data_IF_325231127041
#
_entry.id   IF_325231127041
#
_cell.length_a   1.000
_cell.length_b   1.000
_cell.length_c   1.000
_cell.angle_alpha   90.00
_cell.angle_beta   90.00
_cell.angle_gamma   90.00
#
_symmetry.space_group_name_H-M   'P 1'
#
loop_
_entity.id
_entity.type
_entity.pdbx_description
1 polymer ?
#
# COMPACT_ATOMS: atom_id res chain seq x y z
N UNK A 1 -22.13 -6.04 -27.41
CA UNK A 1 -22.19 -5.38 -26.35
C UNK A 1 -21.03 -4.97 -25.93
N UNK A 2 -21.14 -3.39 -25.28
CA UNK A 2 -19.85 -2.91 -24.94
C UNK A 2 -19.00 -2.96 -23.81
N UNK A 3 -17.73 -3.49 -23.92
CA UNK A 3 -16.90 -4.16 -22.98
C UNK A 3 -16.66 -2.85 -21.47
N UNK A 4 -16.53 -3.45 -20.56
CA UNK A 4 -17.09 -3.01 -19.50
C UNK A 4 -16.00 -1.76 -19.18
N UNK A 5 -14.34 -2.99 -19.44
CA UNK A 5 -12.90 -2.20 -19.14
C UNK A 5 -13.29 -1.64 -20.24
N UNK A 6 -12.97 -0.54 -20.80
CA UNK A 6 -12.88 0.37 -21.97
C UNK A 6 -11.50 0.07 -22.96
N UNK A 7 -11.40 -0.45 -24.56
CA UNK A 7 -10.87 -1.31 -25.12
C UNK A 7 -10.15 -0.77 -26.66
N UNK A 8 -8.63 -0.75 -26.76
CA UNK A 8 -8.28 0.41 -28.08
C UNK A 8 -8.85 -0.60 -29.08
N UNK A 9 -8.77 0.08 -30.11
CA UNK A 9 -9.09 -0.51 -31.47
C UNK A 9 -7.46 -1.01 -32.15
N UNK A 10 -6.63 -0.60 -31.85
CA UNK A 10 -5.29 -0.33 -32.63
C UNK A 10 -4.09 0.42 -31.60
N UNK A 11 -3.23 -0.35 -32.17
CA UNK A 11 -2.17 0.35 -31.48
C UNK A 11 -1.95 2.06 -31.13
N UNK A 12 -2.34 2.33 -32.27
CA UNK A 12 -2.51 3.82 -32.73
C UNK A 12 -3.65 4.79 -31.24
N UNK A 13 -4.83 3.69 -30.92
CA UNK A 13 -5.20 4.20 -29.59
C UNK A 13 -4.74 4.38 -28.62
N UNK A 14 -2.96 3.30 -28.62
CA UNK A 14 -2.43 3.57 -26.68
C UNK A 14 -1.16 4.27 -26.89
N UNK A 15 -0.86 5.24 -26.01
CA UNK A 15 -0.39 6.39 -26.01
C UNK A 15 0.18 6.29 -24.56
N UNK A 16 2.09 5.40 -24.95
CA UNK A 16 2.59 5.39 -23.51
C UNK A 16 3.26 6.97 -22.84
N UNK A 17 3.15 7.01 -21.76
CA UNK A 17 3.46 8.31 -21.05
C UNK A 17 4.69 7.53 -20.27
N UNK A 18 5.88 8.00 -20.21
CA UNK A 18 6.61 7.69 -19.93
C UNK A 18 8.08 6.37 -20.31
N UNK A 19 8.77 5.89 -19.50
CA UNK A 19 9.83 5.14 -19.94
C UNK A 19 10.38 3.78 -19.13
N UNK A 20 9.65 3.54 -18.06
CA UNK A 20 9.84 2.89 -17.14
C UNK A 20 8.74 1.38 -17.00
N UNK A 21 9.88 0.07 -17.22
CA UNK A 21 9.87 -1.42 -17.20
C UNK A 21 9.37 -2.01 -18.31
N UNK A 22 8.86 -2.81 -18.39
CA UNK A 22 8.67 -3.79 -19.90
C UNK A 22 8.14 -4.00 -20.70
N UNK A 23 6.55 -3.67 -20.60
CA UNK A 23 5.56 -3.64 -21.69
C UNK A 23 5.87 -2.22 -22.63
N UNK A 24 5.73 -2.54 -23.91
CA UNK A 24 5.40 -1.72 -25.09
C UNK A 24 4.04 -1.87 -25.71
N UNK A 25 3.91 -0.95 -26.29
CA UNK A 25 2.50 -0.63 -27.28
C UNK A 25 2.20 -1.78 -27.58
N UNK A 26 2.50 -2.48 -28.70
CA UNK A 26 1.59 -3.76 -29.27
C UNK A 26 1.41 -5.09 -28.45
N UNK A 27 2.36 -5.27 -27.01
CA UNK A 27 2.15 -5.97 -25.94
C UNK A 27 1.03 -5.59 -25.02
N UNK A 28 0.82 -4.08 -24.75
CA UNK A 28 -0.96 -3.79 -24.19
C UNK A 28 -1.97 -3.82 -25.09
N UNK A 29 -1.50 -3.78 -26.28
CA UNK A 29 -2.97 -3.79 -27.03
C UNK A 29 -3.23 -5.28 -27.04
N UNK A 30 -2.08 -6.01 -27.42
CA UNK A 30 -2.54 -7.68 -27.31
C UNK A 30 -3.22 -7.96 -25.68
N UNK A 31 -2.79 -7.45 -24.84
CA UNK A 31 -3.08 -7.84 -22.93
C UNK A 31 -4.23 -7.04 -23.44
N UNK A 32 -5.15 -6.28 -23.96
CA UNK A 32 -6.01 -5.46 -23.80
C UNK A 32 -7.23 -6.39 -24.88
N UNK A 33 -6.45 -6.86 -25.79
CA UNK A 33 -7.37 -7.23 -26.56
C UNK A 33 -7.72 -8.97 -26.60
N UNK A 34 -7.39 -9.89 -25.60
CA UNK A 34 -6.77 -11.07 -24.79
C UNK A 34 -8.49 -11.32 -25.05
N UNK A 35 -8.80 -12.51 -25.64
CA UNK A 35 -10.69 -12.81 -25.48
C UNK A 35 -9.74 -14.10 -24.09
N UNK A 36 -8.70 -14.01 -23.10
CA UNK A 36 -8.62 -14.86 -22.00
C UNK A 36 -8.81 -13.40 -20.48
N UNK A 37 -8.44 -12.27 -21.09
CA UNK A 37 -8.75 -10.97 -20.41
C UNK A 37 -10.40 -10.58 -19.59
N UNK A 38 -9.74 -11.13 -18.21
CA UNK A 38 -10.98 -11.10 -17.00
C UNK A 38 -11.59 -9.73 -16.66
N UNK A 39 -12.42 -9.35 -16.64
CA UNK A 39 -12.96 -7.85 -15.78
C UNK A 39 -13.08 -7.88 -14.39
N UNK A 40 -12.54 -7.66 -13.38
CA UNK A 40 -12.66 -7.75 -11.99
C UNK A 40 -13.84 -6.90 -11.69
N UNK A 41 -15.38 -6.87 -11.96
CA UNK A 41 -15.89 -6.19 -11.76
C UNK A 41 -16.46 -6.59 -10.41
N UNK A 42 -16.65 -8.06 -9.72
CA UNK A 42 -16.98 -8.53 -8.41
C UNK A 42 -15.65 -7.60 -7.10
N UNK A 43 -14.51 -6.93 -7.53
CA UNK A 43 -13.88 -6.07 -7.10
C UNK A 43 -13.75 -4.97 -6.72
N UNK A 44 -15.12 -4.50 -6.98
CA UNK A 44 -15.52 -2.88 -7.67
C UNK A 44 -16.30 -2.26 -6.85
N UNK A 45 -17.01 -1.32 -5.81
CA UNK A 45 -17.95 -0.84 -5.59
C UNK A 45 -18.57 -1.73 -4.29
N UNK A 46 -17.79 -2.77 -3.86
CA UNK A 46 -18.33 -3.33 -2.77
C UNK A 46 -18.29 -3.14 -1.34
N UNK A 47 -19.67 -2.92 -0.55
CA UNK A 47 -20.19 -2.27 0.44
C UNK A 47 -19.45 -2.98 1.70
N UNK A 48 -19.38 -4.50 1.49
CA UNK A 48 -18.36 -4.94 2.67
C UNK A 48 -17.17 -4.29 2.88
N UNK A 49 -16.49 -4.32 4.00
CA UNK A 49 -14.92 -4.01 4.07
C UNK A 49 -14.34 -5.46 3.72
N UNK A 50 -15.15 -7.06 3.53
CA UNK A 50 -14.62 -7.93 3.45
C UNK A 50 -14.02 -8.50 1.44
N UNK A 51 -15.21 -7.60 0.75
CA UNK A 51 -14.91 -7.76 -0.64
C UNK A 51 -14.49 -6.65 -2.11
N UNK A 52 -13.52 -5.66 -1.33
CA UNK A 52 -13.31 -4.64 -2.19
C UNK A 52 -13.01 -3.64 -1.55
N UNK A 53 -12.37 -2.50 -2.08
CA UNK A 53 -12.13 -1.04 -1.82
C UNK A 53 -12.24 -0.02 -3.00
N UNK A 54 -12.22 -0.68 -4.05
CA UNK A 54 -12.31 0.41 -5.53
C UNK A 54 -13.88 1.26 -5.72
N UNK A 55 -13.59 2.67 -5.71
CA UNK A 55 -14.95 3.50 -6.09
C UNK A 55 -15.72 2.46 -7.19
N UNK A 56 -16.67 2.07 -7.01
CA UNK A 56 -17.85 2.31 -8.03
C UNK A 56 -17.29 2.74 -9.73
N UNK A 57 -16.71 3.85 -10.12
CA UNK A 57 -15.75 4.29 -11.19
C UNK A 57 -14.63 3.49 -11.39
N UNK A 58 -14.24 2.97 -11.05
CA UNK A 58 -12.89 1.89 -11.51
C UNK A 58 -13.38 0.89 -12.38
N UNK A 59 -12.07 0.79 -12.99
CA UNK A 59 -12.70 -0.21 -13.87
C UNK A 59 -11.41 -1.42 -13.47
N UNK A 60 -11.12 -2.61 -13.44
CA UNK A 60 -10.57 -3.23 -13.27
C UNK A 60 -10.08 -4.19 -14.13
N UNK A 61 -9.27 -5.01 -14.98
CA UNK A 61 -9.08 -5.61 -15.97
C UNK A 61 -7.50 -6.71 -15.93
N UNK A 62 -7.89 -8.11 -15.32
CA UNK A 62 -6.79 -9.14 -15.47
C UNK A 62 -6.56 -9.32 -17.18
N UNK A 63 -5.29 -9.60 -17.42
CA UNK A 63 -5.03 -10.04 -18.66
C UNK A 63 -3.33 -10.90 -18.65
N UNK A 64 -3.28 -12.28 -18.93
CA UNK A 64 -1.59 -12.73 -18.95
C UNK A 64 -0.59 -12.36 -17.81
N UNK A 65 -1.10 -12.24 -16.27
CA UNK A 65 -0.33 -11.75 -15.20
C UNK A 65 0.06 -10.15 -15.35
N UNK A 66 -1.16 -9.68 -16.39
CA UNK A 66 -1.26 -8.12 -15.76
C UNK A 66 -2.46 -7.53 -14.62
N UNK A 67 -2.69 -6.34 -14.72
CA UNK A 67 -3.57 -5.76 -14.06
C UNK A 67 -4.00 -4.46 -14.37
N UNK A 68 -4.54 -4.44 -15.15
CA UNK A 68 -5.30 -2.92 -15.78
C UNK A 68 -5.96 -2.18 -14.71
N UNK A 69 -5.87 -0.63 -14.86
CA UNK A 69 -6.80 0.13 -14.04
C UNK A 69 -7.18 1.12 -14.77
N UNK A 70 -8.19 1.62 -14.75
CA UNK A 70 -8.81 2.84 -14.72
C UNK A 70 -9.64 3.53 -14.05
N UNK A 71 -10.47 4.99 -14.02
CA UNK A 71 -11.76 5.12 -13.51
C UNK A 71 -12.21 5.95 -14.43
N UNK A 72 -13.81 5.51 -14.66
CA UNK A 72 -15.10 6.08 -15.72
C UNK A 72 -14.89 7.60 -14.84
N UNK A 73 -14.73 8.27 -14.08
CA UNK A 73 -14.63 9.49 -13.77
C UNK A 73 -13.66 10.14 -14.59
N UNK A 74 -12.59 10.04 -14.71
CA UNK A 74 -11.57 10.54 -15.24
C UNK A 74 -11.10 10.60 -17.30
N UNK A 75 -12.42 9.68 -17.14
CA UNK A 75 -12.29 9.83 -19.01
C UNK A 75 -12.63 11.02 -19.75
N UNK A 76 -12.16 11.74 -20.45
CA UNK A 76 -12.32 12.69 -21.11
C UNK A 76 -12.91 13.14 -22.78
N UNK A 77 -13.14 13.44 -23.27
CA UNK A 77 -13.07 14.20 -24.90
C UNK A 77 -11.74 14.06 -25.47
N UNK A 78 -10.60 15.12 -24.54
CA UNK A 78 -9.60 15.79 -25.10
C UNK A 78 -8.50 14.97 -24.46
N UNK A 79 -7.39 15.09 -24.87
CA UNK A 79 -6.38 14.30 -24.34
C UNK A 79 -5.38 14.67 -23.33
N UNK A 80 -5.77 15.83 -23.23
CA UNK A 80 -4.77 17.28 -22.04
C UNK A 80 -4.66 16.76 -21.02
N UNK A 81 -5.92 16.58 -20.66
CA UNK A 81 -6.40 16.68 -18.94
C UNK A 81 -6.01 15.23 -18.66
N UNK A 82 -6.02 14.08 -19.33
CA UNK A 82 -5.77 12.83 -18.67
C UNK A 82 -4.22 13.03 -18.80
N UNK A 83 -3.70 13.38 -19.89
CA UNK A 83 -1.75 13.53 -20.23
C UNK A 83 -1.27 13.94 -18.82
N UNK A 84 -2.26 15.73 -18.42
CA UNK A 84 -1.36 16.13 -17.27
C UNK A 84 -1.59 15.69 -15.74
N UNK A 85 -2.54 14.96 -15.42
CA UNK A 85 -2.33 14.06 -14.36
C UNK A 85 -1.51 12.94 -14.64
N UNK A 86 -1.49 12.21 -15.19
CA UNK A 86 -0.34 10.71 -15.44
C UNK A 86 1.02 11.32 -15.74
N UNK A 87 1.37 13.16 -16.00
CA UNK A 87 3.07 13.62 -16.30
C UNK A 87 2.76 14.01 -14.79
N UNK A 88 2.03 14.30 -13.67
CA UNK A 88 2.49 14.36 -12.00
C UNK A 88 2.38 12.99 -11.61
N UNK A 89 1.71 12.03 -11.77
CA UNK A 89 2.17 10.66 -11.64
C UNK A 89 3.52 10.43 -11.93
N UNK A 90 3.77 10.23 -12.83
CA UNK A 90 5.45 10.56 -13.36
C UNK A 90 6.42 11.26 -12.89
N UNK A 91 5.86 12.26 -12.70
CA UNK A 91 6.73 13.06 -11.79
C UNK A 91 7.11 12.75 -10.57
N UNK A 92 6.10 12.30 -9.78
CA UNK A 92 6.26 11.19 -8.49
C UNK A 92 7.19 10.67 -8.44
N UNK A 93 7.12 9.16 -8.94
CA UNK A 93 7.60 7.94 -9.60
C UNK A 93 8.90 8.07 -9.90
N UNK A 94 9.44 9.60 -10.41
CA UNK A 94 10.74 9.86 -10.62
C UNK A 94 11.43 10.13 -9.19
N UNK A 95 10.77 10.55 -8.06
CA UNK A 95 11.32 10.80 -7.06
C UNK A 95 11.40 9.50 -5.82
N UNK A 96 10.04 9.37 -6.26
CA UNK A 96 9.90 8.03 -5.20
C UNK A 96 9.46 6.66 -5.48
N UNK A 97 10.05 5.74 -4.47
CA UNK A 97 9.83 4.37 -5.19
C UNK A 97 8.86 3.41 -4.47
N UNK A 98 7.73 3.67 -4.84
CA UNK A 98 6.35 3.40 -4.16
C UNK A 98 5.52 2.32 -5.46
N UNK A 99 5.86 2.78 -6.08
CA UNK A 99 5.12 1.58 -7.32
C UNK A 99 6.26 1.11 -7.29
N UNK A 100 5.36 -0.53 -8.11
CA UNK A 100 6.52 -1.85 -9.21
C UNK A 100 7.24 -1.11 -10.20
N UNK A 101 8.39 -1.42 -10.07
CA UNK A 101 8.85 -1.12 -11.46
C UNK A 101 8.56 -1.29 -12.84
N UNK A 102 7.84 -2.03 -12.80
CA UNK A 102 6.97 -2.82 -13.82
C UNK A 102 5.46 -1.64 -14.33
N UNK A 103 5.36 -1.07 -12.97
CA UNK A 103 3.81 -0.23 -12.89
C UNK A 103 4.51 0.73 -14.39
N UNK A 104 3.28 0.83 -15.17
CA UNK A 104 3.19 2.21 -16.23
C UNK A 104 1.87 2.60 -16.05
N UNK A 105 1.83 3.88 -16.97
CA UNK A 105 0.36 5.12 -17.04
C UNK A 105 0.86 4.91 -18.61
N UNK A 106 -0.46 5.30 -19.07
CA UNK A 106 -0.53 4.89 -20.81
C UNK A 106 -2.02 6.14 -20.60
N UNK A 107 -2.51 6.41 -22.14
CA UNK A 107 -3.35 7.26 -22.43
C UNK A 107 -3.90 6.17 -23.03
N UNK A 108 -5.14 5.60 -23.49
CA UNK A 108 -6.16 4.74 -24.05
C UNK A 108 -7.65 5.76 -24.90
N UNK A 109 -6.96 5.90 -25.84
CA UNK A 109 -8.52 5.97 -26.87
C UNK A 109 -9.57 5.06 -26.97
N UNK A 110 -10.71 5.11 -26.51
CA UNK A 110 -12.22 4.47 -26.70
C UNK A 110 -13.21 4.97 -26.66
N UNK A 111 -14.61 4.73 -27.57
CA UNK A 111 -15.40 5.47 -27.47
C UNK A 111 -15.46 7.09 -27.57
N UNK A 112 -14.44 7.48 -28.68
CA UNK A 112 -14.38 9.02 -28.55
C UNK A 112 -13.77 9.70 -27.33
N UNK A 113 -13.27 9.03 -26.22
CA UNK A 113 -12.77 9.47 -25.34
C UNK A 113 -11.54 9.23 -24.98
N UNK A 114 -10.47 9.35 -23.86
CA UNK A 114 -9.06 9.10 -23.67
C UNK A 114 -9.33 9.20 -22.20
N UNK A 115 -8.88 7.58 -21.62
CA UNK A 115 -8.69 6.98 -20.45
C UNK A 115 -7.68 7.22 -19.95
N UNK A 116 -7.18 7.76 -18.97
CA UNK A 116 -6.11 7.46 -17.73
C UNK A 116 -6.01 6.16 -17.84
N UNK A 117 -5.02 4.90 -17.96
CA UNK A 117 -4.55 3.76 -17.58
C UNK A 117 -3.48 3.76 -16.96
N UNK A 118 -3.69 2.68 -15.58
CA UNK A 118 -2.26 2.50 -15.11
C UNK A 118 -2.25 0.27 -15.72
N UNK A 119 -1.25 0.32 -15.89
CA UNK A 119 -1.10 -1.18 -15.89
C UNK A 119 0.23 -1.63 -14.98
N UNK A 120 -0.31 -2.85 -14.06
CA UNK A 120 1.11 -3.43 -12.81
C UNK A 120 1.44 -4.94 -13.07
N UNK A 121 1.99 -5.70 -12.23
CA UNK A 121 1.80 -7.12 -12.69
C UNK A 121 1.35 -7.12 -11.87
N UNK A 122 0.56 -8.62 -11.99
CA UNK A 122 -0.30 -9.10 -10.81
C UNK A 122 0.07 -9.35 -9.70
N UNK A 123 -0.06 -8.79 -8.52
CA UNK A 123 0.38 -9.05 -7.21
C UNK A 123 -0.52 -9.23 -5.97
N UNK A 124 -0.11 -9.40 -5.60
CA UNK A 124 -1.03 -10.33 -4.18
C UNK A 124 -1.19 -9.44 -3.14
N UNK A 125 -2.97 -8.82 -2.81
CA UNK A 125 -2.64 -7.50 -2.07
C UNK A 125 -2.23 -8.01 -0.38
N UNK A 126 -2.11 -6.90 0.01
CA UNK A 126 -2.21 -7.49 1.85
C UNK A 126 -3.55 -8.23 2.16
N UNK A 127 -4.69 -7.39 2.03
CA UNK A 127 -6.03 -7.76 2.38
C UNK A 127 -6.03 -9.53 1.98
N UNK A 128 -5.26 -10.05 1.00
CA UNK A 128 -5.62 -11.79 0.33
C UNK A 128 -4.63 -12.30 1.35
N UNK A 129 -3.57 -11.93 2.29
CA UNK A 129 -3.09 -12.64 3.22
C UNK A 129 -3.91 -13.17 4.50
N UNK A 130 -4.05 -14.08 4.53
CA UNK A 130 -4.79 -14.81 6.05
C UNK A 130 -4.33 -15.41 7.23
N UNK A 131 -2.75 -15.68 7.16
CA UNK A 131 -2.02 -15.79 7.52
C UNK A 131 -1.65 -14.38 8.45
N UNK A 132 -2.24 -14.20 9.78
CA UNK A 132 -1.80 -12.77 10.33
C UNK A 132 -0.46 -12.69 10.71
N UNK A 133 0.59 -13.49 11.12
CA UNK A 133 1.97 -13.36 11.25
C UNK A 133 2.22 -12.53 10.31
N UNK A 134 1.96 -13.18 9.05
CA UNK A 134 2.70 -11.99 7.36
C UNK A 134 1.79 -11.40 7.30
N UNK A 135 0.81 -10.79 7.70
CA UNK A 135 -0.01 -9.69 7.47
C UNK A 135 0.19 -8.64 8.25
N UNK A 136 0.84 -8.93 9.68
CA UNK A 136 0.47 -8.05 11.06
C UNK A 136 2.42 -7.04 10.45
N UNK A 137 3.18 -7.92 10.21
CA UNK A 137 4.87 -7.56 9.60
C UNK A 137 4.88 -7.10 8.42
N UNK A 138 3.71 -7.34 7.37
CA UNK A 138 3.66 -6.42 5.95
C UNK A 138 3.04 -5.40 6.52
N UNK A 139 2.25 -5.40 6.94
CA UNK A 139 1.33 -3.99 7.78
C UNK A 139 2.53 -3.00 8.67
N UNK A 140 3.07 -3.52 9.36
CA UNK A 140 4.40 -2.44 10.19
C UNK A 140 5.33 -1.78 8.88
N UNK A 141 5.22 -2.64 7.88
CA UNK A 141 5.90 -2.22 7.00
C UNK A 141 5.82 -1.00 6.14
N UNK A 142 4.49 -1.40 5.86
CA UNK A 142 3.64 0.02 5.10
C UNK A 142 3.50 0.78 5.88
N UNK A 143 2.84 1.04 7.27
CA UNK A 143 2.74 2.26 8.14
C UNK A 143 3.73 2.46 8.25
N UNK A 144 5.10 2.15 8.36
CA UNK A 144 6.33 2.92 8.63
C UNK A 144 6.84 3.70 7.12
N UNK A 145 6.54 2.77 6.28
CA UNK A 145 6.93 3.41 4.44
C UNK A 145 5.92 4.53 4.73
N UNK A 146 5.02 4.70 4.84
CA UNK A 146 4.02 5.78 4.87
C UNK A 146 4.19 6.50 5.65
N UNK A 147 4.86 7.07 7.11
CA UNK A 147 5.33 7.91 7.75
C UNK A 147 6.35 8.81 6.90
N UNK A 148 7.32 7.64 6.65
CA UNK A 148 8.29 7.91 6.02
C UNK A 148 8.15 9.04 4.99
N UNK A 149 7.71 8.64 4.30
CA UNK A 149 7.01 8.79 2.29
C UNK A 149 6.01 10.60 2.89
N UNK A 150 5.19 10.59 4.25
CA UNK A 150 4.68 11.54 4.75
C UNK A 150 6.21 12.78 5.17
N UNK A 151 6.95 11.87 5.79
CA UNK A 151 7.24 12.81 6.48
C UNK A 151 8.61 13.86 5.49
N UNK A 152 9.42 12.80 4.62
CA UNK A 152 10.02 13.30 3.75
C UNK A 152 9.87 13.94 2.42
N UNK A 153 9.13 13.41 1.89
CA UNK A 153 8.56 13.78 0.40
C UNK A 153 7.10 14.64 0.48
N UNK A 154 6.41 14.68 2.24
CA UNK A 154 5.22 15.39 1.97
C UNK A 154 4.16 14.58 1.02
N UNK A 155 3.76 13.30 1.10
CA UNK A 155 2.98 12.05 0.11
C UNK A 155 2.56 11.47 1.14
N UNK A 156 1.23 11.38 1.26
CA UNK A 156 0.61 10.39 1.85
C UNK A 156 -0.10 9.31 0.83
N UNK A 157 -0.41 8.59 1.43
CA UNK A 157 -0.92 7.46 0.53
C UNK A 157 -2.43 6.90 1.29
N UNK A 158 -3.18 6.35 1.06
CA UNK A 158 -4.60 5.84 1.14
C UNK A 158 -4.48 4.11 2.36
N UNK A 159 -4.21 4.29 3.37
CA UNK A 159 -3.93 3.28 4.14
C UNK A 159 -4.91 1.88 4.16
N UNK A 160 -5.44 1.95 3.03
CA UNK A 160 -5.74 0.87 3.12
C UNK A 160 -5.55 -0.64 2.79
N UNK A 161 -5.01 -2.13 3.18
CA UNK A 161 -4.58 -3.04 2.84
C UNK A 161 -4.73 -3.45 1.24
N UNK A 162 -5.97 -3.44 0.62
CA UNK A 162 -5.90 -3.33 -0.50
C UNK A 162 -5.56 -2.73 -1.38
N UNK A 163 -4.83 -1.67 -1.07
CA UNK A 163 -4.33 -0.35 -2.17
C UNK A 163 -2.40 -0.88 -1.84
N UNK A 164 -1.74 -1.93 -1.30
CA UNK A 164 -0.67 -2.58 -1.34
C UNK A 164 -0.65 -4.05 -1.47
N UNK A 165 0.22 -4.21 -2.24
CA UNK A 165 0.73 -5.56 -2.77
C UNK A 165 2.39 -6.12 -2.64
N UNK A 166 2.93 -7.26 -2.67
CA UNK A 166 3.67 -8.16 -2.63
C UNK A 166 3.56 -8.95 -3.88
N UNK A 167 4.70 -9.24 -4.43
CA UNK A 167 5.22 -10.33 -5.08
C UNK A 167 4.70 -11.50 -4.35
N UNK A 168 3.77 -12.74 -5.81
CA UNK A 168 3.11 -14.10 -5.23
C UNK A 168 4.67 -14.68 -5.08
N UNK A 169 4.38 -15.26 -3.65
CA UNK A 169 5.32 -16.51 -3.66
C UNK A 169 6.78 -16.09 -2.61
N UNK A 170 6.80 -14.54 -2.24
CA UNK A 170 7.78 -14.37 -1.54
C UNK A 170 7.66 -14.16 -0.10
N UNK A 171 8.52 -14.41 0.37
CA UNK A 171 8.57 -14.02 1.88
C UNK A 171 8.31 -12.88 2.03
N UNK A 172 6.90 -12.53 3.14
CA UNK A 172 6.49 -11.18 2.90
C UNK A 172 7.12 -10.23 4.36
N UNK A 173 8.64 -11.07 5.22
CA UNK A 173 9.39 -10.23 5.49
C UNK A 173 10.63 -10.01 4.68
N UNK A 174 10.96 -9.86 3.35
CA UNK A 174 11.71 -9.84 2.75
C UNK A 174 11.14 -9.24 1.44
N UNK A 175 9.91 -9.52 1.60
CA UNK A 175 9.18 -8.70 0.22
C UNK A 175 8.77 -7.32 -0.27
N UNK A 176 9.65 -6.55 -1.11
CA UNK A 176 9.04 -5.16 -1.42
C UNK A 176 7.90 -5.36 -1.60
N UNK A 177 7.61 -3.90 -0.76
CA UNK A 177 5.85 -4.12 -0.68
C UNK A 177 5.32 -2.45 -1.79
N UNK A 178 4.69 -2.82 -2.80
CA UNK A 178 4.18 -2.03 -3.64
C UNK A 178 2.73 -1.27 -3.37
N UNK A 179 3.23 -0.01 -3.67
CA UNK A 179 1.63 0.61 -3.50
C UNK A 179 0.95 0.28 -5.17
N UNK A 180 -0.14 -0.12 -5.13
CA UNK A 180 -0.58 0.01 -6.22
C UNK A 180 -2.10 0.58 -6.56
N UNK A 181 -2.50 1.68 -6.26
CA UNK A 181 -3.35 3.04 -6.22
C UNK A 181 -2.72 3.49 -7.05
N UNK A 182 -3.07 4.88 -7.67
CA UNK A 182 -2.42 5.84 -8.67
C UNK A 182 -3.18 6.84 -7.92
N UNK A 183 -3.90 7.06 -6.73
CA UNK A 183 -4.47 8.33 -6.03
C UNK A 183 -3.06 8.73 -5.11
N UNK A 184 -2.75 10.21 -4.80
CA UNK A 184 -1.72 10.24 -3.60
C UNK A 184 -2.45 11.29 -2.73
N UNK A 185 -2.40 11.48 -1.38
CA UNK A 185 -2.61 12.80 -0.64
C UNK A 185 -1.71 13.63 -0.23
N UNK A 186 -2.03 14.69 0.69
CA UNK A 186 -1.21 15.08 1.53
C UNK A 186 -0.43 14.58 2.31
N UNK A 187 0.06 14.87 3.03
CA UNK A 187 0.98 14.23 4.34
C UNK A 187 0.24 13.84 5.28
N UNK A 188 0.42 12.22 5.35
CA UNK A 188 -0.56 12.06 6.39
C UNK A 188 -0.48 12.36 8.38
N UNK A 189 -1.13 12.91 8.83
CA UNK A 189 -1.53 13.33 10.58
C UNK A 189 -1.42 11.80 11.09
N UNK A 190 -0.94 12.37 12.62
CA UNK A 190 -0.84 10.83 13.17
C UNK A 190 -2.46 10.46 13.75
N UNK A 191 -3.24 10.86 12.98
CA UNK A 191 -4.67 10.76 13.48
C UNK A 191 -5.12 9.62 12.21
N UNK A 192 -4.09 9.63 10.55
CA UNK A 192 -5.14 9.20 10.07
C UNK A 192 -3.80 7.63 10.07
N UNK A 193 -2.91 7.45 10.68
CA UNK A 193 -1.83 6.49 11.08
C UNK A 193 -2.34 5.41 11.92
N UNK A 194 -3.18 6.30 12.82
CA UNK A 194 -3.68 5.94 14.46
C UNK A 194 -4.87 5.20 13.77
N UNK A 195 -5.74 5.64 12.62
CA UNK A 195 -6.70 4.65 12.62
C UNK A 195 -6.56 3.87 11.25
N UNK A 196 -5.21 4.39 10.40
CA UNK A 196 -5.09 2.87 10.17
C UNK A 196 -4.39 1.50 10.77
N UNK A 197 -4.37 1.92 11.92
CA UNK A 197 -3.54 0.88 12.66
C UNK A 197 -5.07 0.15 13.81
N UNK A 198 -5.78 1.12 13.66
CA UNK A 198 -6.90 0.60 14.75
C UNK A 198 -7.81 -0.36 14.31
N UNK A 199 -8.18 0.28 12.52
CA UNK A 199 -9.30 -0.12 12.04
C UNK A 199 -9.05 -2.01 11.55
N UNK A 200 -8.05 -2.49 12.06
CA UNK A 200 -7.57 -3.78 11.60
C UNK A 200 -8.21 -4.88 12.96
N UNK A 201 -8.65 -4.02 13.82
CA UNK A 201 -9.12 -4.82 15.29
C UNK A 201 -10.18 -5.24 14.84
N UNK A 202 -11.45 -4.53 14.11
CA UNK A 202 -13.04 -4.98 13.90
C UNK A 202 -12.69 -6.69 12.59
N UNK A 203 -11.43 -6.02 12.02
CA UNK A 203 -11.58 -6.92 10.76
C UNK A 203 -10.43 -8.41 11.13
N UNK A 204 -10.53 -8.57 12.32
CA UNK A 204 -9.34 -10.05 12.87
C UNK A 204 -10.27 -10.11 14.04
N UNK A 205 -11.07 -10.66 14.03
CA UNK A 205 -12.03 -11.14 15.61
C UNK A 205 -11.87 -12.13 16.08
N UNK A 206 -10.76 -13.33 15.74
CA UNK A 206 -10.35 -14.45 16.21
C UNK A 206 -9.03 -14.04 16.54
N UNK A 207 -8.42 -12.98 16.87
CA UNK A 207 -7.26 -12.76 17.53
C UNK A 207 -7.02 -12.82 18.92
N UNK A 208 -6.47 -12.74 19.76
CA UNK A 208 -6.52 -12.97 21.04
C UNK A 208 -5.51 -11.40 21.65
N UNK A 209 -5.37 -11.24 22.55
CA UNK A 209 -4.74 -9.96 23.12
C UNK A 209 -3.59 -10.21 23.08
N UNK A 210 -2.63 -11.66 22.86
CA UNK A 210 -1.19 -11.86 22.94
C UNK A 210 -0.92 -11.53 20.85
N UNK A 211 -1.63 -11.76 20.11
CA UNK A 211 -1.40 -11.97 18.88
C UNK A 211 -1.75 -9.89 18.59
N UNK A 212 -2.51 -9.38 19.66
CA UNK A 212 -2.42 -7.91 19.35
C UNK A 212 -1.10 -6.95 20.05
N UNK A 213 -0.96 -7.31 20.70
CA UNK A 213 0.44 -7.20 21.94
C UNK A 213 1.87 -7.42 20.66
N UNK A 214 1.96 -8.71 20.32
CA UNK A 214 3.14 -9.04 19.70
C UNK A 214 3.13 -8.24 17.92
N UNK A 215 1.50 -7.69 17.56
CA UNK A 215 1.69 -6.84 16.49
C UNK A 215 1.88 -5.56 16.99
N UNK A 216 1.87 -4.91 18.50
CA UNK A 216 2.11 -3.50 18.93
C UNK A 216 3.63 -3.35 19.40
N UNK A 217 3.98 -4.78 19.45
CA UNK A 217 6.04 -4.32 19.79
C UNK A 217 6.41 -4.26 18.44
N UNK A 218 5.95 -4.97 17.13
CA UNK A 218 5.95 -5.36 15.97
C UNK A 218 6.12 -3.93 15.34
N UNK A 219 5.11 -3.18 15.68
CA UNK A 219 5.01 -1.74 15.10
C UNK A 219 5.79 -0.68 15.76
N UNK A 220 6.31 -0.61 17.10
CA UNK A 220 7.53 0.00 18.14
C UNK A 220 8.53 -0.28 17.44
N UNK A 221 8.83 -1.38 16.91
CA UNK A 221 9.81 -1.61 16.48
C UNK A 221 10.74 -0.74 14.99
N UNK A 222 9.15 -0.51 13.86
CA UNK A 222 9.50 -0.35 12.77
C UNK A 222 9.13 0.94 12.71
N UNK A 223 7.98 2.14 13.90
CA UNK A 223 7.99 3.32 14.10
C UNK A 223 9.14 3.89 14.58
N UNK A 224 9.97 3.14 15.27
CA UNK A 224 11.08 4.04 16.27
C UNK A 224 11.48 5.59 15.28
N UNK A 225 12.13 4.86 14.30
CA UNK A 225 13.33 5.44 13.49
C UNK A 225 12.12 7.32 12.55
N UNK A 226 11.11 6.91 12.58
CA UNK A 226 10.40 7.91 12.09
C UNK A 226 9.58 8.48 13.13
N UNK A 227 8.90 8.25 14.95
CA UNK A 227 8.69 9.14 15.12
C UNK A 227 9.01 9.48 16.53
N UNK A 228 9.74 10.68 16.18
CA UNK A 228 10.36 11.76 16.75
C UNK A 228 10.12 12.39 18.41
N UNK A 229 10.59 11.21 19.23
CA UNK A 229 10.62 11.30 20.71
C UNK A 229 9.31 11.16 21.43
N UNK A 230 9.03 11.60 22.61
CA UNK A 230 8.47 11.08 23.77
C UNK A 230 6.99 11.79 23.17
N UNK A 231 7.11 12.68 22.95
CA UNK A 231 5.55 13.95 22.75
C UNK A 231 5.07 13.25 21.42
N UNK A 232 5.62 12.98 20.31
CA UNK A 232 4.68 12.46 19.05
C UNK A 232 4.53 10.81 19.46
N UNK A 233 4.97 10.01 20.35
CA UNK A 233 4.44 8.71 20.46
C UNK A 233 3.56 9.07 21.59
N UNK A 234 3.37 9.87 22.71
CA UNK A 234 2.49 9.82 23.78
C UNK A 234 1.22 10.63 22.84
N UNK A 235 1.16 11.47 21.79
CA UNK A 235 -0.01 12.11 20.52
C UNK A 235 -0.09 10.77 19.86
N UNK A 236 0.72 10.17 18.97
CA UNK A 236 0.08 8.63 18.23
C UNK A 236 -0.61 7.82 19.83
N UNK A 237 -0.14 7.69 20.89
CA UNK A 237 -0.96 6.99 21.82
C UNK A 237 -2.55 7.48 22.30
N UNK A 238 -2.48 8.70 22.20
CA UNK A 238 -3.76 9.52 22.57
C UNK A 238 -4.95 9.05 21.66
N UNK A 239 -3.96 9.07 19.45
CA UNK A 239 -5.14 9.60 18.75
C UNK A 239 -5.23 7.73 18.58
N UNK A 240 -4.64 6.62 19.15
CA UNK A 240 -4.83 5.25 18.91
C UNK A 240 -6.32 4.92 20.40
N UNK A 241 -5.93 5.53 21.07
CA UNK A 241 -7.39 5.87 22.00
C UNK A 241 -8.71 6.43 21.92
N UNK A 242 -8.88 7.15 21.17
CA UNK A 242 -9.44 8.26 20.46
C UNK A 242 -10.34 7.44 19.62
N UNK A 243 -9.67 6.69 18.30
CA UNK A 243 -10.19 5.86 17.36
C UNK A 243 -11.50 5.12 17.92
N UNK A 244 -12.44 5.21 16.86
CA UNK A 244 -13.84 4.72 17.67
C UNK A 244 -14.04 3.34 17.33
N UNK A 245 -13.88 2.61 18.41
CA UNK A 245 -14.63 1.08 18.47
C UNK A 245 -15.48 0.76 19.35
N UNK A 246 -15.65 -0.51 18.94
CA UNK A 246 -17.07 -1.12 20.22
C UNK A 246 -16.27 -1.84 21.32
N UNK A 247 -16.84 -1.37 22.38
CA UNK A 247 -16.53 -1.95 23.82
C UNK A 247 -16.09 -3.45 23.56
N UNK A 248 -16.19 -4.04 22.90
CA UNK A 248 -15.87 -5.46 22.60
C UNK A 248 -14.56 -5.68 22.58
N UNK A 249 -13.89 -4.77 21.86
CA UNK A 249 -12.37 -4.56 21.09
C UNK A 249 -11.62 -4.06 21.93
N UNK A 250 -11.96 -3.45 23.62
CA UNK A 250 -10.95 -2.45 24.32
C UNK A 250 -9.97 -3.46 24.91
N UNK A 251 -10.07 -4.69 24.77
CA UNK A 251 -8.62 -5.29 25.54
C UNK A 251 -8.05 -5.30 24.50
N UNK A 252 -8.13 -5.99 23.03
CA UNK A 252 -7.49 -5.53 22.14
C UNK A 252 -6.83 -4.87 21.75
N UNK A 253 -7.11 -3.65 21.68
CA UNK A 253 -6.56 -2.43 21.61
C UNK A 253 -5.87 -1.89 22.77
N UNK A 254 -5.98 -2.35 24.16
CA UNK A 254 -4.85 -2.06 25.72
C UNK A 254 -4.07 -3.04 25.05
N UNK A 255 -4.35 -4.68 25.07
CA UNK A 255 -2.89 -4.89 24.18
C UNK A 255 -1.77 -4.36 23.26
N UNK A 256 -2.45 -4.02 22.41
CA UNK A 256 -1.95 -3.16 21.38
C UNK A 256 -1.18 -2.22 21.70
N UNK A 257 -1.52 -1.41 22.47
CA UNK A 257 -1.05 0.11 23.19
C UNK A 257 -0.21 -0.55 24.37
N UNK A 258 -0.02 -1.28 24.31
CA UNK A 258 0.92 -1.89 26.00
C UNK A 258 2.15 -2.50 24.96
N UNK A 259 2.01 -3.38 23.91
CA UNK A 259 3.14 -3.72 23.02
C UNK A 259 3.55 -2.53 22.61
N UNK A 260 3.17 -1.08 22.13
CA UNK A 260 3.11 -0.14 21.69
C UNK A 260 4.30 0.42 22.77
N UNK A 261 4.24 0.07 24.28
CA UNK A 261 5.18 1.47 24.93
C UNK A 261 5.60 0.58 25.33
N UNK A 262 6.35 -0.90 25.62
CA UNK A 262 6.82 -1.84 25.67
C UNK A 262 7.71 -1.60 24.85
N UNK A 263 9.01 -1.31 25.30
CA UNK A 263 10.44 -1.35 24.50
C UNK A 263 11.00 -3.16 25.56
N UNK A 264 10.81 -4.15 24.88
CA UNK A 264 11.39 -5.79 25.59
C UNK A 264 12.66 -4.73 26.39
N UNK A 265 13.25 -4.58 27.37
CA UNK A 265 14.47 -4.58 28.03
C UNK A 265 15.60 -5.46 27.43
N UNK A 266 14.93 -6.85 27.07
CA UNK A 266 15.83 -7.78 26.72
C UNK A 266 16.81 -7.29 25.34
N UNK A 267 16.39 -6.52 24.68
CA UNK A 267 17.03 -5.67 23.70
C UNK A 267 18.44 -4.97 24.39
N UNK A 268 18.46 -4.27 25.46
CA UNK A 268 19.37 -3.70 26.06
C UNK A 268 20.29 -4.79 26.60
N UNK A 269 19.67 -6.27 27.42
CA UNK A 269 20.79 -7.16 27.52
C UNK A 269 21.55 -7.58 26.22
N UNK A 270 20.85 -8.19 25.24
CA UNK A 270 21.95 -8.09 24.32
C UNK A 270 22.96 -7.30 23.68
N UNK A 271 22.75 -6.21 23.36
CA UNK A 271 23.76 -5.46 23.19
C UNK A 271 24.86 -4.75 24.22
N UNK A 272 24.48 -5.17 25.48
CA UNK A 272 25.24 -4.77 26.65
C UNK A 272 26.81 -6.42 27.26
N UNK A 273 26.04 -7.19 26.42
CA UNK A 273 26.50 -8.55 26.53
C UNK A 273 27.73 -8.67 25.18
N UNK A 274 27.61 -7.98 24.37
CA UNK A 274 28.30 -8.30 23.07
C UNK A 274 29.63 -7.50 23.29
N UNK A 275 29.50 -5.80 24.37
CA UNK A 275 30.50 -5.49 24.69
C UNK A 275 31.51 -5.80 25.16
N UNK A 276 32.08 -7.14 25.27
CA UNK A 276 33.41 -7.46 25.97
C UNK A 276 34.42 -6.39 26.06
N UNK A 277 34.71 -5.97 26.81
CA UNK A 277 36.07 -5.55 27.21
C UNK A 277 37.07 -5.89 26.74
N UNK A 278 37.63 -5.39 25.84
CA UNK A 278 39.37 -5.58 25.45
C UNK A 278 39.95 -4.84 26.14
N UNK A 279 39.84 -5.10 27.58
CA UNK A 279 41.43 -4.59 28.36
C UNK A 279 42.73 -4.58 27.41
N UNK A 280 43.27 -3.90 26.96
CA UNK A 280 44.32 -3.73 26.11
C UNK A 280 45.29 -3.33 27.46
N UNK A 281 46.02 -4.24 27.80
CA UNK A 281 47.30 -3.88 28.49
C UNK A 281 48.15 -3.43 27.77
N UNK A 282 48.22 -1.89 27.79
CA UNK A 282 49.37 -0.72 27.59
C UNK A 282 50.84 -1.21 29.13
N UNK A 283 51.22 -1.99 29.14
CA UNK A 283 53.19 -1.96 30.00
C UNK A 283 53.54 -1.28 29.46
N UNK A 284 54.23 -0.59 30.66
CA UNK A 284 55.37 0.98 30.84
C UNK A 284 56.13 0.20 31.95
#
# INVERSE_FOLDING_TARGET
MTAWFPRPSSSADIRLLGASGELGVDELLTLLQSPTAVEWRDKVGVISPAEGSAKASTRLLASGGWVFKTDTGQAEPSRGGPQIRIARLLQVASRVEIWHPDKRWFLLRSEDRWWPVSVCPQLLTLRAITDWRRFSRSWSGVIARAIELSRHHNIGLDLGPANFAIEAGLDPAAAPIWYIDDELYPALELSEIAAAIVNRIPEQPALDDDDWYDFGQELRGRLEPYIAGPWQWSELFLQIGDVPLATSHDEARAALLTGLRELDDKVAFAASSASGWRIVDLGR
#
